data_IF_595550401004
#
_entry.id   IF_595550401004
#
_cell.length_a   1.000
_cell.length_b   1.000
_cell.length_c   1.000
_cell.angle_alpha   90.00
_cell.angle_beta   90.00
_cell.angle_gamma   90.00
#
_symmetry.space_group_name_H-M   'P 1'
#
loop_
_entity.id
_entity.type
_entity.pdbx_description
1 polymer ?
#
# COMPACT_ATOMS: atom_id res chain seq x y z
N UNK A 1 -3.99 -15.38 -16.42
CA UNK A 1 -4.52 -14.05 -16.29
C UNK A 1 -3.40 -13.59 -15.65
N UNK A 2 -3.06 -12.74 -15.21
CA UNK A 2 -2.26 -12.03 -14.10
C UNK A 2 -2.58 -10.44 -13.82
N UNK A 3 -2.66 -10.57 -12.05
CA UNK A 3 -2.43 -9.22 -12.00
C UNK A 3 -1.20 -8.49 -11.32
N UNK A 4 -0.97 -7.43 -11.61
CA UNK A 4 0.54 -6.82 -11.41
C UNK A 4 0.47 -5.46 -10.39
N UNK A 5 0.89 -5.04 -9.88
CA UNK A 5 0.61 -3.97 -9.23
C UNK A 5 1.96 -3.43 -9.07
N UNK A 6 3.05 -2.38 -9.14
CA UNK A 6 4.04 -1.26 -9.12
C UNK A 6 3.78 0.09 -8.28
N UNK A 7 5.28 -0.64 -7.21
CA UNK A 7 5.16 0.74 -6.40
C UNK A 7 5.54 2.28 -6.63
N UNK A 8 5.39 3.04 -5.66
CA UNK A 8 6.29 4.14 -5.95
C UNK A 8 7.08 4.62 -6.45
N UNK A 9 8.08 3.52 -5.79
CA UNK A 9 9.45 3.90 -6.50
C UNK A 9 9.99 3.61 -8.18
N UNK A 10 9.06 2.20 -8.52
CA UNK A 10 8.70 2.00 -9.74
C UNK A 10 7.60 3.21 -10.92
N UNK A 11 7.35 3.63 -10.36
CA UNK A 11 6.68 4.84 -10.76
C UNK A 11 7.06 5.91 -10.57
N UNK A 12 8.70 6.31 -10.24
CA UNK A 12 8.75 7.27 -9.81
C UNK A 12 8.99 8.69 -10.92
N UNK A 13 9.68 8.30 -12.02
CA UNK A 13 10.40 9.08 -13.34
C UNK A 13 9.77 8.31 -14.80
N UNK A 14 9.86 8.88 -16.07
CA UNK A 14 10.00 8.27 -17.05
C UNK A 14 10.87 7.09 -17.24
N UNK A 15 12.08 7.05 -17.13
CA UNK A 15 12.42 6.15 -17.35
C UNK A 15 12.28 4.84 -16.40
N UNK A 16 11.38 4.99 -15.26
CA UNK A 16 11.02 4.01 -14.21
C UNK A 16 9.63 3.20 -15.26
N UNK A 17 8.62 4.24 -16.00
CA UNK A 17 7.79 3.60 -16.67
C UNK A 17 8.18 2.81 -17.83
N UNK A 18 9.01 3.69 -18.23
CA UNK A 18 9.55 2.63 -19.43
C UNK A 18 9.84 0.84 -19.54
N UNK A 19 10.08 0.83 -18.28
CA UNK A 19 10.39 -0.43 -17.68
C UNK A 19 9.61 -1.24 -17.11
N UNK A 20 8.73 0.12 -16.69
CA UNK A 20 6.83 -1.10 -16.31
C UNK A 20 6.54 -1.46 -17.66
N UNK A 21 6.69 -0.22 -19.11
CA UNK A 21 6.04 -0.79 -19.98
C UNK A 21 6.54 -2.22 -20.93
N UNK A 22 8.00 -2.22 -20.85
CA UNK A 22 8.70 -3.08 -20.89
C UNK A 22 7.76 -4.83 -20.11
N UNK A 23 8.09 -4.40 -19.04
CA UNK A 23 7.57 -5.38 -18.08
C UNK A 23 6.21 -6.05 -18.74
N UNK A 24 5.13 -5.31 -18.48
CA UNK A 24 3.93 -5.51 -19.30
C UNK A 24 3.99 -5.90 -20.57
N UNK A 25 4.38 -5.13 -21.44
CA UNK A 25 4.71 -5.84 -23.13
C UNK A 25 5.33 -7.47 -23.16
N UNK A 26 6.53 -7.53 -22.32
CA UNK A 26 6.74 -9.03 -21.69
C UNK A 26 5.94 -10.26 -21.95
N UNK A 27 4.68 -9.98 -21.18
CA UNK A 27 3.45 -10.86 -20.86
C UNK A 27 2.09 -10.75 -20.80
N UNK A 28 1.62 -11.05 -21.85
CA UNK A 28 0.30 -10.57 -22.35
C UNK A 28 -0.66 -10.86 -21.39
N UNK A 29 -0.56 -12.16 -20.37
CA UNK A 29 -1.31 -12.46 -19.01
C UNK A 29 -1.50 -11.37 -18.08
N UNK A 30 -0.34 -10.17 -18.11
CA UNK A 30 -0.36 -9.18 -16.87
C UNK A 30 -1.58 -8.24 -17.62
N UNK A 31 -2.77 -8.20 -17.50
CA UNK A 31 -3.76 -7.37 -17.78
C UNK A 31 -4.11 -6.65 -17.23
N UNK A 32 -4.37 -6.70 -15.46
CA UNK A 32 -4.81 -6.01 -14.31
C UNK A 32 -3.53 -4.86 -13.77
N UNK A 33 -3.37 -3.68 -14.35
CA UNK A 33 -2.36 -3.16 -13.72
C UNK A 33 -2.67 -2.29 -12.15
N UNK A 34 -2.44 -2.53 -11.59
CA UNK A 34 -2.60 -1.87 -10.42
C UNK A 34 -1.03 -0.34 -9.75
N UNK A 35 -1.52 0.84 -9.92
CA UNK A 35 -0.67 1.94 -9.86
C UNK A 35 -0.42 2.71 -8.67
N UNK A 36 0.76 2.82 -8.07
CA UNK A 36 0.86 3.75 -6.59
C UNK A 36 0.77 5.43 -7.39
N UNK A 37 0.91 6.55 -6.52
CA UNK A 37 1.71 7.45 -6.69
C UNK A 37 2.96 7.49 -6.93
N UNK A 38 3.88 8.38 -8.09
CA UNK A 38 4.98 8.52 -7.36
C UNK A 38 5.56 8.77 -6.61
N UNK A 39 6.68 8.06 -6.56
CA UNK A 39 7.48 7.44 -5.01
C UNK A 39 9.08 8.61 -5.26
N UNK A 40 9.85 8.44 -4.52
CA UNK A 40 11.13 8.85 -4.91
C UNK A 40 12.07 8.81 -5.68
N UNK A 41 12.42 9.79 -6.56
CA UNK A 41 13.52 9.76 -7.82
C UNK A 41 14.98 9.21 -6.91
N UNK A 42 15.28 9.91 -5.68
CA UNK A 42 16.55 9.38 -5.00
C UNK A 42 16.07 9.55 -3.77
N UNK A 43 17.03 9.70 -2.36
CA UNK A 43 17.00 9.77 -1.14
C UNK A 43 16.54 10.89 -0.78
N UNK A 44 17.21 11.85 -1.11
CA UNK A 44 16.19 13.53 -0.73
C UNK A 44 15.49 13.71 -1.44
N UNK A 45 14.62 13.18 -2.33
CA UNK A 45 13.15 13.29 -3.17
C UNK A 45 12.24 13.59 -1.83
N UNK A 46 10.81 14.00 -2.52
CA UNK A 46 9.78 13.84 -1.84
C UNK A 46 8.79 13.06 -2.79
N UNK A 47 8.30 12.46 -1.89
CA UNK A 47 6.67 11.38 -2.45
C UNK A 47 5.92 12.56 -3.14
N UNK A 48 5.01 12.32 -4.32
CA UNK A 48 4.01 13.10 -4.23
C UNK A 48 2.80 13.28 -2.97
N UNK A 49 2.81 11.63 -2.28
CA UNK A 49 1.98 11.98 -1.45
C UNK A 49 1.97 12.39 -0.19
N UNK A 50 3.73 12.59 0.06
CA UNK A 50 4.16 13.84 1.05
C UNK A 50 3.99 14.86 0.44
N UNK A 51 3.94 15.29 -0.43
CA UNK A 51 4.04 16.47 -1.16
C UNK A 51 2.14 16.66 -0.92
N UNK A 52 1.10 15.99 -1.27
CA UNK A 52 -0.42 16.17 -1.24
C UNK A 52 -0.70 16.12 0.47
N UNK A 53 -0.13 15.47 0.97
CA UNK A 53 -0.54 15.94 2.93
C UNK A 53 -0.34 17.27 3.09
N UNK A 54 0.74 17.79 2.58
CA UNK A 54 1.41 19.36 2.87
C UNK A 54 0.07 20.02 2.34
N UNK A 55 -0.06 19.71 1.10
CA UNK A 55 -0.89 20.68 0.21
C UNK A 55 -2.34 20.50 1.04
N UNK A 56 -2.57 19.51 1.29
CA UNK A 56 -3.74 19.30 2.25
C UNK A 56 -4.02 20.18 3.76
N UNK A 57 -3.10 20.18 4.57
CA UNK A 57 -2.67 20.85 5.58
C UNK A 57 -2.77 22.34 5.33
N UNK A 58 -2.11 22.70 4.47
CA UNK A 58 -2.22 24.37 4.02
C UNK A 58 -3.05 24.54 3.52
N UNK A 59 -4.23 24.06 2.99
CA UNK A 59 -5.26 24.34 2.62
C UNK A 59 -6.78 24.71 3.19
N UNK A 60 -6.64 23.73 4.35
CA UNK A 60 -7.51 23.70 5.35
C UNK A 60 -6.41 24.82 6.19
N UNK A 61 -5.66 25.39 6.59
CA UNK A 61 -5.19 26.45 7.40
C UNK A 61 -5.57 27.56 6.33
N UNK A 62 -5.83 27.38 5.24
CA UNK A 62 -6.17 28.89 4.68
C UNK A 62 -4.92 29.58 3.92
N UNK A 63 -3.91 28.84 4.25
CA UNK A 63 -2.66 29.07 3.86
C UNK A 63 -2.49 29.39 2.57
N UNK A 64 -1.58 29.98 1.53
CA UNK A 64 -1.20 29.53 0.10
C UNK A 64 -0.37 28.14 -0.60
N UNK A 65 -1.51 28.02 -1.13
CA UNK A 65 -1.10 26.09 -1.68
C UNK A 65 -0.54 26.28 -3.00
N UNK A 66 0.06 27.54 -3.63
CA UNK A 66 0.45 27.50 -4.99
C UNK A 66 1.49 26.82 -5.13
N UNK A 67 2.72 26.83 -4.58
CA UNK A 67 3.94 26.14 -4.13
C UNK A 67 3.51 24.84 -3.94
N UNK A 68 2.92 24.14 -3.52
CA UNK A 68 2.54 22.83 -3.66
C UNK A 68 1.85 21.96 -5.16
N UNK A 69 0.88 23.19 -5.07
CA UNK A 69 0.17 22.77 -6.61
C UNK A 69 1.40 22.55 -7.62
N UNK A 70 2.12 23.54 -7.98
CA UNK A 70 2.90 23.80 -8.71
C UNK A 70 4.78 22.78 -8.77
N UNK A 71 4.47 22.39 -7.69
CA UNK A 71 5.81 21.27 -7.19
C UNK A 71 4.97 20.08 -7.76
N UNK A 72 3.56 19.55 -7.42
CA UNK A 72 2.93 18.46 -7.73
C UNK A 72 2.94 18.30 -9.29
N UNK A 73 2.43 19.54 -10.08
CA UNK A 73 2.23 19.74 -11.16
C UNK A 73 3.64 19.22 -12.27
N UNK A 74 4.51 20.02 -11.47
CA UNK A 74 5.79 19.96 -11.90
C UNK A 74 6.31 18.62 -12.59
N UNK A 75 6.20 18.04 -11.38
CA UNK A 75 6.17 16.43 -10.95
C UNK A 75 6.11 15.91 -12.31
N UNK A 76 4.46 15.49 -12.69
CA UNK A 76 3.80 15.08 -13.62
C UNK A 76 3.96 15.77 -15.02
N UNK A 77 4.73 17.03 -15.19
CA UNK A 77 5.01 17.59 -16.33
C UNK A 77 6.72 16.89 -16.60
N UNK A 78 7.21 16.73 -15.64
CA UNK A 78 8.42 16.06 -15.86
C UNK A 78 8.56 14.74 -16.27
N UNK A 79 7.93 14.01 -16.32
CA UNK A 79 7.05 12.49 -16.01
C UNK A 79 6.64 12.56 -18.23
N UNK A 80 5.54 13.25 -18.26
CA UNK A 80 5.22 13.31 -18.99
C UNK A 80 6.06 14.10 -20.46
N UNK A 81 6.67 15.18 -20.14
CA UNK A 81 7.94 15.38 -21.20
C UNK A 81 8.56 14.32 -21.41
N UNK A 82 9.29 13.47 -20.33
CA UNK A 82 10.15 12.23 -20.33
C UNK A 82 9.69 11.35 -21.67
N UNK A 83 8.36 11.04 -21.55
CA UNK A 83 7.69 10.00 -22.16
C UNK A 83 7.15 10.58 -23.53
N UNK A 84 6.98 11.90 -23.86
CA UNK A 84 6.80 12.73 -25.23
C UNK A 84 5.46 12.34 -25.05
N UNK A 85 4.06 13.14 -24.03
CA UNK A 85 3.27 12.25 -24.24
C UNK A 85 2.51 13.66 -24.71
N UNK A 86 1.47 13.77 -25.15
CA UNK A 86 0.31 14.55 -26.05
C UNK A 86 0.09 15.50 -24.39
N UNK A 87 0.38 16.93 -25.53
CA UNK A 87 -0.11 18.23 -24.23
C UNK A 87 -1.28 18.13 -22.99
N UNK A 88 -1.96 17.31 -24.27
CA UNK A 88 -3.69 17.39 -23.58
C UNK A 88 -3.95 16.50 -22.66
N UNK A 89 -2.88 15.49 -22.22
CA UNK A 89 -3.09 14.36 -21.17
C UNK A 89 -2.87 15.45 -19.35
N UNK A 90 -1.36 16.46 -19.65
CA UNK A 90 -1.08 16.97 -18.61
C UNK A 90 -1.98 18.47 -18.14
N UNK A 91 -2.31 18.93 -19.19
CA UNK A 91 -3.81 19.82 -19.12
C UNK A 91 -4.57 19.53 -18.20
N UNK A 92 -4.95 17.90 -18.31
CA UNK A 92 -6.25 17.14 -17.80
C UNK A 92 -5.97 17.09 -16.16
N UNK A 93 -4.45 16.76 -16.22
CA UNK A 93 -3.72 16.18 -15.01
C UNK A 93 -3.49 17.65 -13.86
N UNK A 94 -3.09 18.54 -14.68
CA UNK A 94 -2.61 19.83 -13.83
C UNK A 94 -4.32 20.60 -13.28
N UNK A 95 -5.33 20.27 -13.93
CA UNK A 95 -6.41 20.77 -13.54
C UNK A 95 -7.02 19.79 -12.33
N UNK A 96 -6.87 18.59 -12.44
CA UNK A 96 -7.25 18.02 -11.33
C UNK A 96 -6.42 18.48 -10.26
N UNK A 97 -5.37 18.39 -10.13
CA UNK A 97 -4.39 19.04 -9.14
C UNK A 97 -5.14 20.43 -8.48
N UNK A 98 -5.84 21.17 -9.65
CA UNK A 98 -6.03 22.88 -8.79
C UNK A 98 -7.22 22.57 -8.52
N UNK A 99 -7.87 21.70 -9.03
CA UNK A 99 -9.99 21.50 -8.52
C UNK A 99 -9.50 21.06 -7.14
N UNK A 100 -8.55 20.55 -6.09
CA UNK A 100 -8.76 20.29 -5.03
C UNK A 100 -8.67 21.66 -4.36
N UNK A 101 -8.14 22.76 -4.87
CA UNK A 101 -7.99 23.63 -3.78
C UNK A 101 -9.53 24.44 -3.99
N UNK A 102 -10.52 23.71 -4.29
CA UNK A 102 -12.03 24.54 -4.62
C UNK A 102 -12.96 23.54 -4.14
N UNK A 103 -12.38 22.65 -3.55
CA UNK A 103 -13.26 21.94 -2.90
C UNK A 103 -13.89 22.35 -1.12
N UNK A 104 -15.04 21.50 -0.54
CA UNK A 104 -15.71 22.16 0.18
C UNK A 104 -14.87 21.95 1.86
N UNK A 105 -14.51 22.54 2.76
CA UNK A 105 -13.25 22.03 3.93
C UNK A 105 -14.52 21.68 5.04
N UNK A 106 -15.80 22.74 4.97
CA UNK A 106 -16.60 22.30 6.24
C UNK A 106 -17.78 21.20 5.91
N UNK A 107 -17.69 20.18 6.84
CA UNK A 107 -18.50 19.21 6.93
C UNK A 107 -18.10 17.68 6.13
N UNK A 108 -16.99 17.79 5.19
CA UNK A 108 -15.99 17.17 3.97
C UNK A 108 -15.16 15.99 5.18
N UNK A 109 -15.50 14.99 5.43
CA UNK A 109 -14.72 13.81 6.77
C UNK A 109 -13.87 13.23 5.51
N UNK A 110 -14.26 13.34 3.85
CA UNK A 110 -13.63 12.71 3.22
C UNK A 110 -12.64 13.49 2.20
N UNK A 111 -12.45 14.87 2.57
CA UNK A 111 -11.81 15.83 2.21
C UNK A 111 -10.04 15.21 1.83
N UNK A 112 -9.65 14.77 3.33
CA UNK A 112 -7.87 13.91 3.33
C UNK A 112 -8.02 13.37 2.67
N UNK A 113 -8.57 12.33 2.20
CA UNK A 113 -8.78 11.07 1.41
C UNK A 113 -8.48 11.33 -0.12
N UNK A 114 -9.85 12.51 -0.26
CA UNK A 114 -9.65 13.22 -2.10
C UNK A 114 -8.28 13.50 -2.54
N UNK A 115 -8.08 14.48 -1.40
CA UNK A 115 -6.29 14.91 -1.96
C UNK A 115 -5.10 13.85 -1.74
N UNK A 116 -5.37 12.62 -1.11
CA UNK A 116 -4.46 11.89 -1.55
C UNK A 116 -4.45 11.18 -2.54
N UNK A 117 -5.55 10.39 -2.57
CA UNK A 117 -5.94 9.75 -3.62
C UNK A 117 -5.92 10.54 -5.39
N UNK A 118 -5.75 11.58 -5.38
CA UNK A 118 -5.11 12.59 -6.54
C UNK A 118 -4.05 11.85 -6.96
N UNK A 119 -2.87 11.59 -6.13
CA UNK A 119 -1.79 11.14 -6.70
C UNK A 119 -1.52 9.55 -7.44
N UNK A 120 -2.28 8.67 -7.15
CA UNK A 120 -2.73 7.50 -7.78
C UNK A 120 -3.56 7.44 -9.06
N UNK A 121 -4.70 8.51 -8.76
CA UNK A 121 -5.78 8.42 -9.57
C UNK A 121 -5.34 9.22 -10.89
N UNK A 122 -4.36 10.33 -10.67
CA UNK A 122 -3.48 11.03 -12.10
C UNK A 122 -2.43 9.98 -12.48
N UNK A 123 -1.72 9.00 -11.54
CA UNK A 123 -0.76 8.58 -12.32
C UNK A 123 -1.18 7.41 -12.83
N UNK A 124 -2.45 6.99 -13.02
CA UNK A 124 -2.96 5.57 -13.98
C UNK A 124 -3.56 6.33 -14.97
N UNK A 125 -4.10 7.41 -15.08
CA UNK A 125 -4.24 8.23 -16.38
C UNK A 125 -3.24 8.85 -16.84
N UNK A 126 -2.23 8.89 -16.32
CA UNK A 126 -0.69 9.65 -17.04
C UNK A 126 -0.01 7.88 -18.04
N UNK A 127 0.01 6.71 -17.23
CA UNK A 127 0.23 6.05 -17.60
C UNK A 127 -0.44 4.90 -18.84
N UNK A 128 -1.90 4.88 -18.28
CA UNK A 128 -3.17 4.42 -19.37
C UNK A 128 -2.63 5.78 -20.83
N UNK A 129 -2.44 6.53 -20.84
CA UNK A 129 -1.78 7.56 -22.07
C UNK A 129 -0.94 7.21 -22.39
N UNK A 130 0.46 6.82 -21.80
CA UNK A 130 1.05 6.00 -22.43
C UNK A 130 1.33 4.82 -22.75
N UNK A 131 0.84 3.83 -22.32
CA UNK A 131 0.48 2.96 -22.75
C UNK A 131 0.11 2.77 -24.36
N UNK A 132 -0.83 3.31 -24.55
CA UNK A 132 -1.91 3.35 -25.93
C UNK A 132 -0.73 4.31 -26.86
N UNK A 133 -0.02 5.38 -26.01
CA UNK A 133 0.73 5.96 -27.25
C UNK A 133 2.36 4.65 -27.93
N UNK A 134 2.32 4.27 -26.95
CA UNK A 134 3.12 2.85 -27.33
C UNK A 134 2.00 1.93 -28.09
N UNK A 135 1.31 1.76 -28.08
CA UNK A 135 0.66 0.26 -29.08
C UNK A 135 0.19 -0.72 -27.88
N UNK A 136 0.38 -0.59 -26.99
CA UNK A 136 -0.41 -1.45 -25.88
C UNK A 136 -1.94 -1.04 -25.37
N UNK A 137 -2.95 -1.98 -26.15
CA UNK A 137 -4.63 -1.34 -25.89
C UNK A 137 -4.48 -1.36 -24.33
N UNK A 138 -4.46 -0.44 -23.91
CA UNK A 138 -4.52 -0.20 -22.34
C UNK A 138 -5.79 1.22 -21.94
N UNK A 139 -6.50 0.97 -20.79
CA UNK A 139 -7.45 2.35 -20.54
C UNK A 139 -6.93 2.05 -19.19
N UNK A 140 -7.54 3.41 -18.67
CA UNK A 140 -7.51 4.03 -17.13
C UNK A 140 -9.22 3.83 -16.69
N UNK A 141 -8.99 2.83 -15.56
CA UNK A 141 -10.59 2.53 -14.74
C UNK A 141 -10.10 2.97 -13.69
N UNK A 142 -11.89 3.98 -13.46
CA UNK A 142 -11.61 4.13 -12.31
C UNK A 142 -12.23 3.26 -11.31
N UNK A 143 -11.88 3.75 -10.06
CA UNK A 143 -12.50 2.69 -9.01
C UNK A 143 -13.61 2.24 -8.63
N UNK A 144 -14.93 2.94 -9.06
CA UNK A 144 -16.00 2.72 -9.16
C UNK A 144 -16.25 1.89 -10.18
N UNK A 145 -16.00 2.10 -11.42
CA UNK A 145 -16.09 1.20 -12.52
C UNK A 145 -15.56 -0.37 -12.34
N UNK A 146 -14.18 -0.38 -11.96
CA UNK A 146 -13.65 -1.44 -11.17
C UNK A 146 -14.26 -2.10 -10.22
N UNK A 147 -15.45 -1.30 -9.62
CA UNK A 147 -16.18 -2.94 -8.64
C UNK A 147 -15.00 -2.08 -6.97
N UNK A 148 -14.39 -1.16 -6.79
CA UNK A 148 -13.93 -0.87 -5.79
C UNK A 148 -14.50 -0.34 -4.92
N UNK A 149 -16.33 -0.51 -4.20
CA UNK A 149 -17.05 -0.35 -3.63
C UNK A 149 -16.28 -0.45 -2.50
N UNK A 150 -16.25 0.47 -1.16
CA UNK A 150 -15.47 0.99 0.26
C UNK A 150 -16.70 1.54 1.18
N UNK A 151 -16.73 0.65 2.45
CA UNK A 151 -17.33 1.68 3.69
C UNK A 151 -17.23 3.25 3.11
N UNK A 152 -17.73 3.98 4.52
CA UNK A 152 -17.84 5.20 4.72
C UNK A 152 -16.33 5.56 6.12
N UNK A 153 -15.72 4.84 5.78
CA UNK A 153 -14.40 4.86 6.81
C UNK A 153 -13.39 5.78 6.49
N UNK A 154 -13.17 6.99 6.49
CA UNK A 154 -11.72 7.81 5.86
C UNK A 154 -10.79 7.21 6.41
N UNK A 155 -9.61 6.93 5.39
CA UNK A 155 -8.09 5.85 6.22
C UNK A 155 -8.26 4.87 6.22
N UNK A 156 -9.29 4.12 6.18
CA UNK A 156 -9.34 3.07 6.84
C UNK A 156 -10.76 2.14 5.99
N UNK A 157 -10.93 2.41 4.51
CA UNK A 157 -11.38 1.93 3.84
C UNK A 157 -11.77 0.09 4.13
N UNK A 158 -12.62 -0.34 3.97
CA UNK A 158 -12.89 -1.68 4.06
C UNK A 158 -13.92 -2.46 2.76
N UNK A 159 -13.69 -2.95 1.62
CA UNK A 159 -14.18 -3.54 0.14
C UNK A 159 -15.48 -3.99 1.12
N UNK A 160 -16.57 -3.54 0.26
CA UNK A 160 -17.86 -4.18 0.28
C UNK A 160 -17.62 -5.40 0.00
N UNK A 161 -18.38 -6.66 0.50
CA UNK A 161 -18.84 -7.94 -0.10
C UNK A 161 -19.45 -8.10 -1.13
N UNK A 162 -20.46 -7.44 -1.86
CA UNK A 162 -20.89 -7.05 -2.90
C UNK A 162 -19.80 -6.64 -4.23
N UNK A 163 -18.78 -6.05 -3.75
CA UNK A 163 -17.82 -5.53 -4.85
C UNK A 163 -17.27 -6.46 -5.54
N UNK A 164 -17.22 -7.74 -5.15
CA UNK A 164 -16.26 -8.90 -5.92
C UNK A 164 -17.04 -8.66 -6.94
N UNK A 165 -18.47 -9.09 -7.38
CA UNK A 165 -18.98 -9.39 -8.30
C UNK A 165 -18.82 -8.43 -9.17
N UNK A 166 -18.72 -7.23 -9.14
CA UNK A 166 -18.29 -6.40 -10.04
C UNK A 166 -16.96 -6.29 -10.61
N UNK A 167 -16.19 -6.98 -9.91
CA UNK A 167 -14.90 -6.69 -9.75
C UNK A 167 -14.55 -8.00 -10.78
N UNK A 168 -15.58 -8.96 -10.95
CA UNK A 168 -15.01 -10.17 -12.05
C UNK A 168 -15.66 -9.62 -12.83
N UNK A 169 -16.55 -9.20 -13.30
CA UNK A 169 -16.95 -8.74 -14.24
C UNK A 169 -15.59 -7.70 -15.39
N UNK A 170 -15.16 -7.10 -14.79
CA UNK A 170 -13.07 -6.86 -15.53
C UNK A 170 -12.83 -8.04 -16.60
N UNK A 171 -13.06 -9.43 -16.07
CA UNK A 171 -12.65 -10.26 -16.77
C UNK A 171 -12.95 -10.13 -18.29
N UNK A 172 -14.42 -9.62 -18.74
CA UNK A 172 -14.69 -9.26 -19.98
C UNK A 172 -13.85 -8.22 -20.72
N UNK A 173 -13.38 -7.65 -20.69
CA UNK A 173 -12.03 -6.76 -20.99
C UNK A 173 -11.23 -7.41 -21.67
N UNK A 174 -10.83 -7.18 -23.15
CA UNK A 174 -9.90 -7.32 -23.56
C UNK A 174 -8.40 -6.56 -23.34
N UNK A 175 -8.83 -5.73 -23.30
CA UNK A 175 -7.59 -4.48 -23.23
C UNK A 175 -6.58 -4.67 -21.56
N UNK A 176 -5.51 -3.86 -21.61
CA UNK A 176 -5.09 -3.53 -20.32
C UNK A 176 -5.49 -2.49 -19.32
N UNK A 177 -6.25 -2.89 -17.82
CA UNK A 177 -6.60 -1.84 -17.62
C UNK A 177 -5.83 -1.87 -16.61
N UNK A 178 -5.46 -0.11 -16.42
CA UNK A 178 -5.24 0.61 -15.56
C UNK A 178 -5.79 1.08 -14.49
N UNK A 179 -5.73 0.55 -13.41
CA UNK A 179 -6.43 0.78 -12.19
C UNK A 179 -5.68 2.02 -11.29
N UNK A 180 -5.85 3.28 -10.24
CA UNK A 180 -5.64 3.07 -9.20
C UNK A 180 -5.13 2.51 -7.89
N UNK A 181 -4.37 2.22 -7.69
CA UNK A 181 -4.34 1.90 -5.87
C UNK A 181 -4.64 2.61 -4.93
N UNK A 182 -4.62 2.47 -3.60
CA UNK A 182 -5.08 3.03 -2.61
C UNK A 182 -6.13 2.95 -2.18
N UNK A 183 -7.03 3.59 -2.87
CA UNK A 183 -8.72 4.24 -2.39
C UNK A 183 -9.61 3.39 -3.23
N UNK A 184 -11.04 3.44 -2.70
CA UNK A 184 -12.15 3.30 -3.48
C UNK A 184 -13.26 4.32 -3.26
N UNK A 185 -14.30 3.77 -4.08
CA UNK A 185 -15.48 4.81 -4.10
C UNK A 185 -16.52 3.98 -2.61
N UNK A 186 -17.32 5.18 -2.09
CA UNK A 186 -18.07 4.28 -0.80
C UNK A 186 -19.50 4.50 -1.78
N UNK A 187 -20.51 4.13 -1.33
CA UNK A 187 -22.13 4.25 -2.43
C UNK A 187 -22.44 5.55 -2.60
N UNK A 188 -21.99 6.59 -1.68
CA UNK A 188 -22.46 7.84 -2.66
C UNK A 188 -21.65 9.10 -2.93
N UNK A 189 -20.39 7.64 -4.15
CA UNK A 189 -19.35 8.37 -4.37
C UNK A 189 -17.84 9.27 -3.77
N UNK A 190 -17.92 9.30 -2.71
CA UNK A 190 -17.08 9.59 -2.12
C UNK A 190 -15.62 8.48 -2.20
N UNK A 191 -15.00 9.69 -2.14
CA UNK A 191 -13.16 8.66 -2.29
C UNK A 191 -13.02 8.40 -0.26
N UNK A 192 -12.61 6.97 -0.27
CA UNK A 192 -12.24 6.44 0.59
C UNK A 192 -11.00 5.99 0.69
N UNK A 193 -9.74 6.34 0.89
CA UNK A 193 -8.55 5.36 1.26
C UNK A 193 -8.66 4.33 1.83
N UNK A 194 -7.88 2.86 1.43
CA UNK A 194 -7.39 2.12 2.74
C UNK A 194 -6.38 2.72 3.72
N UNK A 195 -5.97 1.36 4.47
CA UNK A 195 -5.21 1.83 5.52
C UNK A 195 -3.25 1.92 4.81
N UNK A 196 -2.55 1.78 5.31
CA UNK A 196 -1.09 1.61 4.97
C UNK A 196 -0.95 0.65 4.20
N UNK A 197 -0.20 0.67 2.91
CA UNK A 197 -0.12 -0.45 1.68
C UNK A 197 -1.24 -0.41 1.01
N UNK A 198 -2.31 0.76 0.84
CA UNK A 198 -3.37 0.67 -0.01
C UNK A 198 -3.10 0.50 -1.06
N UNK A 199 -2.14 0.39 -2.17
CA UNK A 199 -1.76 0.20 -3.91
C UNK A 199 -1.85 -1.52 -3.52
N UNK A 200 -1.30 -2.34 -2.36
CA UNK A 200 -0.74 -3.46 -2.26
C UNK A 200 -1.93 -4.32 -1.70
N UNK A 201 -2.84 -3.55 -1.22
CA UNK A 201 -4.46 -4.02 -0.62
C UNK A 201 -5.50 -4.30 -2.13
N UNK A 202 -5.56 -2.86 -2.82
CA UNK A 202 -6.03 -2.95 -4.14
C UNK A 202 -5.35 -4.02 -4.96
N UNK A 203 -3.81 -4.47 -4.84
CA UNK A 203 -4.03 -5.34 -5.86
C UNK A 203 -4.27 -6.94 -5.86
N UNK A 204 -4.31 -6.54 -4.44
CA UNK A 204 -4.93 -7.87 -3.52
C UNK A 204 -6.73 -8.45 -3.93
N UNK A 205 -7.04 -7.60 -3.83
CA UNK A 205 -8.80 -6.91 -4.03
C UNK A 205 -9.18 -7.47 -5.43
N UNK A 206 -7.95 -6.61 -6.25
CA UNK A 206 -8.52 -7.00 -7.98
C UNK A 206 -7.98 -9.00 -8.34
N UNK A 207 -6.96 -9.17 -7.46
CA UNK A 207 -6.49 -10.30 -7.98
C UNK A 207 -7.29 -11.57 -7.67
N UNK A 208 -8.09 -11.54 -6.21
CA UNK A 208 -9.02 -11.92 -5.76
C UNK A 208 -10.50 -12.23 -6.53
N UNK A 209 -10.72 -10.85 -7.07
CA UNK A 209 -11.79 -10.60 -7.43
C UNK A 209 -12.12 -11.00 -9.09
N UNK A 210 -10.92 -11.33 -9.94
CA UNK A 210 -11.50 -11.29 -11.14
C UNK A 210 -10.64 -13.06 -11.02
N UNK A 211 -9.90 -13.36 -10.19
CA UNK A 211 -9.49 -14.99 -9.65
C UNK A 211 -8.13 -15.33 -10.61
N UNK A 212 -7.42 -14.55 -10.36
CA UNK A 212 -6.12 -14.54 -10.83
C UNK A 212 -5.08 -15.57 -10.82
N UNK A 213 -4.56 -16.10 -11.52
CA UNK A 213 -3.49 -17.14 -11.35
C UNK A 213 -2.20 -16.70 -10.64
N UNK A 214 -2.47 -15.26 -10.82
CA UNK A 214 -0.85 -14.94 -9.74
C UNK A 214 -1.13 -13.27 -9.84
N UNK A 215 -0.85 -12.80 -8.45
CA UNK A 215 -0.51 -11.31 -8.28
C UNK A 215 0.99 -11.30 -8.44
N UNK A 216 1.30 -10.41 -9.01
CA UNK A 216 2.76 -9.72 -9.16
C UNK A 216 3.18 -8.74 -8.41
N UNK A 217 3.93 -8.43 -7.14
CA UNK A 217 3.93 -7.14 -6.60
C UNK A 217 5.03 -6.83 -7.26
N UNK A 218 5.31 -5.46 -7.76
CA UNK A 218 6.64 -5.11 -8.36
C UNK A 218 7.13 -3.78 -7.72
N UNK A 219 8.29 -3.84 -7.02
CA UNK A 219 9.28 -2.92 -5.98
C UNK A 219 10.59 -3.18 -6.45
N UNK A 220 11.54 -2.48 -5.63
CA UNK A 220 12.47 -1.80 -6.40
C UNK A 220 13.70 -2.99 -5.35
N UNK A 221 13.37 -4.11 -4.99
CA UNK A 221 13.95 -5.19 -4.35
C UNK A 221 13.85 -6.60 -5.01
N UNK A 222 15.04 -7.16 -4.99
CA UNK A 222 14.77 -8.74 -6.00
C UNK A 222 13.43 -9.71 -5.31
N UNK A 223 13.07 -8.98 -3.97
CA UNK A 223 12.43 -10.24 -3.49
C UNK A 223 12.69 -10.40 -1.62
N UNK A 224 12.17 -10.94 -1.11
CA UNK A 224 12.38 -10.81 0.66
C UNK A 224 13.65 -11.54 0.74
N UNK A 225 14.53 -10.87 1.81
CA UNK A 225 15.60 -11.60 2.09
C UNK A 225 15.41 -12.20 4.23
N UNK A 226 15.92 -13.11 4.18
CA UNK A 226 16.02 -14.03 5.26
C UNK A 226 16.29 -13.10 6.95
N UNK A 227 17.06 -12.07 6.53
CA UNK A 227 17.31 -10.69 7.70
C UNK A 227 17.93 -9.70 6.90
N UNK A 228 17.30 -8.64 7.56
CA UNK A 228 16.88 -7.34 6.91
C UNK A 228 18.35 -6.99 6.50
N UNK A 229 18.93 -6.77 5.28
CA UNK A 229 19.95 -6.69 4.27
C UNK A 229 20.85 -4.97 5.10
N UNK A 230 20.32 -4.27 6.05
CA UNK A 230 21.14 -3.16 6.14
C UNK A 230 21.57 -3.71 7.74
N UNK A 231 21.29 -4.93 8.27
CA UNK A 231 21.91 -4.67 9.60
C UNK A 231 22.54 -6.04 9.08
N UNK A 232 22.84 -7.29 8.44
CA UNK A 232 22.93 -8.26 7.99
C UNK A 232 23.85 -8.25 6.48
N UNK A 233 25.22 -8.69 6.58
CA UNK A 233 25.93 -8.24 4.89
C UNK A 233 25.34 -9.69 4.48
N UNK A 234 25.02 -9.38 2.95
CA UNK A 234 24.76 -10.58 2.30
C UNK A 234 23.47 -11.47 2.68
N UNK A 235 22.24 -11.46 3.33
CA UNK A 235 21.50 -12.30 3.85
C UNK A 235 20.65 -12.96 2.57
N UNK A 236 20.62 -14.48 3.12
CA UNK A 236 20.23 -14.90 1.54
C UNK A 236 18.87 -14.46 0.99
N UNK A 237 18.39 -14.84 -0.12
CA UNK A 237 17.09 -14.81 -0.70
C UNK A 237 16.06 -15.29 -0.09
N UNK A 238 14.89 -15.55 -0.05
CA UNK A 238 14.01 -16.45 0.38
C UNK A 238 12.97 -16.40 -0.82
N UNK A 239 13.26 -18.33 -1.76
CA UNK A 239 12.88 -17.78 -2.57
C UNK A 239 11.10 -18.57 -2.46
N UNK A 240 10.42 -18.57 -1.79
CA UNK A 240 9.20 -19.12 -1.26
C UNK A 240 8.79 -19.23 0.36
N UNK A 241 7.54 -18.31 0.64
CA UNK A 241 7.34 -17.97 1.92
C UNK A 241 5.72 -18.68 2.34
N UNK A 242 5.41 -18.82 3.03
CA UNK A 242 3.46 -19.06 2.94
C UNK A 242 3.03 -17.84 3.32
N UNK A 243 1.88 -17.81 3.39
CA UNK A 243 1.13 -16.55 3.42
C UNK A 243 1.34 -16.18 5.05
N UNK A 244 1.29 -17.16 5.93
CA UNK A 244 1.48 -17.06 7.46
C UNK A 244 2.68 -16.86 7.98
N UNK A 245 4.04 -17.10 7.45
CA UNK A 245 4.69 -16.91 7.47
C UNK A 245 5.10 -15.20 7.24
N UNK A 246 5.34 -15.09 6.01
CA UNK A 246 5.32 -13.74 5.40
C UNK A 246 4.37 -12.52 6.38
N UNK A 247 3.16 -12.94 6.75
CA UNK A 247 2.15 -11.95 7.97
C UNK A 247 3.52 -11.72 9.60
N UNK A 248 3.58 -12.95 9.71
CA UNK A 248 4.75 -13.11 11.16
C UNK A 248 5.69 -11.97 10.46
N UNK A 249 6.62 -12.07 9.33
CA UNK A 249 7.69 -11.39 8.97
C UNK A 249 6.94 -9.93 8.73
N UNK A 250 6.42 -9.24 8.06
CA UNK A 250 5.55 -8.25 7.77
C UNK A 250 5.45 -7.74 9.09
N UNK A 251 4.79 -8.18 10.49
CA UNK A 251 4.42 -7.75 11.28
C UNK A 251 5.09 -7.21 12.12
N UNK A 252 6.64 -8.66 12.75
CA UNK A 252 7.59 -8.46 13.01
C UNK A 252 8.91 -7.55 12.42
N UNK A 253 8.62 -6.18 11.03
CA UNK A 253 9.25 -5.14 10.90
C UNK A 253 9.85 -5.46 9.89
N UNK A 254 9.40 -6.26 8.70
CA UNK A 254 9.63 -6.70 7.22
C UNK A 254 8.66 -5.41 6.31
N UNK A 255 8.95 -4.70 5.90
CA UNK A 255 8.20 -3.36 5.20
C UNK A 255 7.98 -3.51 3.63
N UNK A 256 8.11 -4.51 3.14
CA UNK A 256 8.16 -4.97 1.93
C UNK A 256 6.68 -4.97 1.36
N UNK A 257 6.11 -5.43 2.39
CA UNK A 257 4.61 -5.87 1.72
C UNK A 257 3.67 -5.66 3.22
N UNK A 258 2.91 -4.76 3.26
CA UNK A 258 2.02 -4.44 4.82
C UNK A 258 1.17 -6.03 4.98
N UNK A 259 0.96 -6.43 5.99
CA UNK A 259 0.24 -7.42 6.53
C UNK A 259 -1.49 -8.08 6.10
N UNK A 260 -1.76 -6.55 6.17
CA UNK A 260 -3.53 -6.55 5.97
C UNK A 260 -3.59 -6.86 4.33
N UNK A 261 -2.68 -5.92 3.10
CA UNK A 261 -2.43 -7.20 1.76
C UNK A 261 -2.98 -8.35 1.16
N UNK A 262 -2.32 -8.83 2.32
CA UNK A 262 -2.16 -10.41 2.51
C UNK A 262 -3.88 -11.05 2.32
N UNK A 263 -4.57 -10.60 2.74
CA UNK A 263 -6.00 -11.03 3.35
C UNK A 263 -6.61 -11.59 2.07
N UNK A 264 -6.37 -10.66 1.11
CA UNK A 264 -7.65 -10.61 0.22
C UNK A 264 -7.16 -11.71 -0.73
N UNK A 265 -5.90 -11.60 -1.36
CA UNK A 265 -5.18 -12.75 -1.90
C UNK A 265 -5.10 -14.13 -1.28
N UNK A 266 -4.93 -14.05 0.34
CA UNK A 266 -5.10 -15.29 0.71
C UNK A 266 -6.41 -16.12 0.96
N UNK A 267 -7.34 -15.20 1.07
CA UNK A 267 -9.21 -15.98 0.87
C UNK A 267 -9.48 -16.29 -0.65
N UNK A 268 -8.66 -15.73 -1.47
CA UNK A 268 -8.93 -16.00 -3.03
C UNK A 268 -7.91 -16.94 -3.42
N UNK A 269 -6.96 -17.98 -2.31
CA UNK A 269 -6.47 -18.68 -2.77
C UNK A 269 -5.23 -18.27 -4.00
N UNK A 270 -4.74 -17.01 -4.29
CA UNK A 270 -4.16 -16.57 -5.27
C UNK A 270 -2.54 -16.54 -4.81
N UNK A 271 -1.91 -16.98 -5.53
CA UNK A 271 -0.31 -17.28 -5.97
C UNK A 271 0.15 -15.73 -5.81
N UNK A 272 0.99 -15.06 -4.92
CA UNK A 272 1.96 -13.63 -4.67
C UNK A 272 3.00 -13.98 -5.37
N UNK A 273 3.77 -13.23 -5.85
CA UNK A 273 5.46 -12.72 -5.89
C UNK A 273 5.75 -11.57 -6.05
N UNK A 274 6.40 -11.57 -5.03
CA UNK A 274 7.32 -10.20 -5.39
C UNK A 274 8.51 -9.87 -6.08
N UNK A 275 8.60 -9.15 -6.52
CA UNK A 275 9.57 -8.99 -7.75
C UNK A 275 10.25 -7.48 -7.80
N UNK A 276 11.27 -7.48 -8.55
CA UNK A 276 12.18 -5.73 -8.96
C UNK A 276 11.71 -5.69 -10.58
N UNK A 277 11.09 -4.50 -10.05
CA UNK A 277 10.91 -3.69 -11.71
C UNK A 277 12.40 -3.11 -12.18
N UNK A 278 13.41 -3.23 -11.23
CA UNK A 278 14.75 -2.66 -12.06
C UNK A 278 15.45 -4.40 -12.51
N UNK A 279 15.19 -5.50 -11.82
CA UNK A 279 15.59 -6.55 -12.23
C UNK A 279 14.37 -7.35 -12.47
N UNK A 280 13.50 -7.42 -13.47
CA UNK A 280 11.97 -8.26 -13.86
C UNK A 280 12.35 -9.84 -14.11
N UNK A 281 13.55 -9.95 -14.94
CA UNK A 281 13.89 -11.54 -15.09
C UNK A 281 14.27 -12.37 -13.68
N UNK A 282 14.95 -11.76 -12.67
CA UNK A 282 14.91 -12.57 -11.26
C UNK A 282 13.51 -12.93 -11.01
N UNK A 283 13.09 -14.54 -10.38
CA UNK A 283 12.40 -14.75 -10.10
C UNK A 283 11.12 -14.44 -9.20
N UNK A 284 12.24 -13.69 -7.82
CA UNK A 284 11.43 -13.28 -6.72
C UNK A 284 11.83 -14.09 -5.51
N UNK A 285 10.35 -13.50 -4.48
CA UNK A 285 9.86 -14.39 -3.45
C UNK A 285 8.93 -14.48 -3.95
N UNK A 286 8.28 -15.99 -4.12
CA UNK A 286 6.83 -16.49 -3.78
C UNK A 286 6.16 -16.62 -2.40
N UNK A 287 4.65 -16.43 -2.41
CA UNK A 287 3.98 -16.83 -1.13
C UNK A 287 2.89 -17.16 -1.71
N UNK A 288 3.14 -18.55 -0.97
CA UNK A 288 1.88 -19.49 -1.30
C UNK A 288 1.06 -19.76 0.20
N UNK A 289 -0.18 -20.56 -0.46
CA UNK A 289 -0.30 -21.46 0.67
C UNK A 289 -0.34 -22.70 1.40
N UNK A 290 0.99 -22.81 1.04
CA UNK A 290 1.84 -24.15 1.19
C UNK A 290 2.88 -24.57 0.83
N UNK A 291 4.13 -24.78 1.71
CA UNK A 291 5.59 -24.50 1.11
C UNK A 291 5.51 -26.10 -0.40
N UNK A 292 6.36 -26.14 -0.93
CA UNK A 292 6.45 -26.82 -2.48
C UNK A 292 7.32 -27.99 -2.06
N UNK A 293 8.44 -27.62 -1.14
CA UNK A 293 9.38 -28.23 -0.97
C UNK A 293 9.77 -29.21 0.63
N UNK A 294 8.53 -29.02 1.59
CA UNK A 294 8.10 -29.42 2.90
C UNK A 294 8.51 -28.25 3.94
N UNK A 295 9.12 -28.42 4.86
CA UNK A 295 8.97 -27.28 6.37
C UNK A 295 10.32 -27.13 6.26
N UNK A 296 10.35 -25.87 6.44
CA UNK A 296 11.76 -24.84 6.40
C UNK A 296 11.47 -24.78 8.07
N UNK A 297 12.91 -24.74 8.87
CA UNK A 297 13.07 -24.99 10.12
C UNK A 297 13.00 -23.53 10.58
N UNK A 298 13.39 -22.66 9.44
CA UNK A 298 13.75 -21.37 10.03
C UNK A 298 13.59 -20.21 8.85
N UNK A 299 12.89 -19.66 8.54
CA UNK A 299 12.49 -18.73 7.09
C UNK A 299 13.28 -17.87 7.28
N UNK A 300 13.15 -16.79 8.09
CA UNK A 300 13.35 -15.99 8.33
C UNK A 300 13.34 -15.00 9.77
N UNK A 301 14.22 -14.20 9.75
CA UNK A 301 14.56 -13.39 11.06
C UNK A 301 13.88 -11.84 11.34
N UNK A 302 12.69 -11.62 11.18
CA UNK A 302 12.56 -10.44 11.54
C UNK A 302 13.16 -9.29 13.30
N UNK A 303 13.38 -8.35 12.96
CA UNK A 303 13.70 -7.23 14.09
C UNK A 303 13.31 -5.91 13.84
N UNK A 304 12.63 -5.35 14.98
CA UNK A 304 12.04 -3.65 15.24
C UNK A 304 12.42 -3.20 16.54
N UNK A 305 12.60 -1.83 16.61
CA UNK A 305 12.98 -1.53 17.22
C UNK A 305 12.21 -0.28 17.69
N UNK A 306 12.74 0.74 19.03
CA UNK A 306 11.48 1.29 19.63
C UNK A 306 10.37 0.89 20.56
N UNK A 307 10.84 -0.34 21.19
CA UNK A 307 9.85 -0.68 22.00
C UNK A 307 9.99 -0.03 23.44
N UNK A 308 8.67 0.04 24.56
CA UNK A 308 9.22 0.06 26.09
C UNK A 308 8.30 -1.44 26.63
N UNK A 309 9.42 -2.02 27.29
CA UNK A 309 9.17 -2.59 28.38
C UNK A 309 8.03 -2.55 29.66
N UNK A 310 7.12 -2.33 30.09
CA UNK A 310 6.64 -1.82 31.70
C UNK A 310 6.31 -3.30 31.96
N UNK A 311 7.46 -3.80 33.59
CA UNK A 311 7.18 -4.50 34.16
C UNK A 311 6.58 -4.74 35.44
N UNK A 312 5.81 -5.38 35.62
CA UNK A 312 5.04 -5.13 36.79
C UNK A 312 5.41 -6.63 37.63
N UNK A 313 5.42 -6.30 38.90
CA UNK A 313 5.51 -7.41 39.86
C UNK A 313 4.98 -7.21 41.05
N UNK A 314 4.19 -8.60 41.58
CA UNK A 314 3.46 -8.32 42.43
C UNK A 314 3.24 -9.94 43.02
N UNK A 315 3.26 -10.29 44.19
CA UNK A 315 3.19 -11.44 44.98
C UNK A 315 2.06 -12.12 44.81
N UNK A 316 1.84 -13.81 44.26
CA UNK A 316 0.54 -14.05 44.00
C UNK A 316 -0.46 -13.39 43.24
N UNK A 317 0.25 -12.85 42.25
CA UNK A 317 -0.84 -12.42 41.13
C UNK A 317 -1.63 -13.02 39.98
N UNK A 318 -1.07 -14.28 39.85
CA UNK A 318 -1.88 -15.39 39.06
C UNK A 318 -3.22 -15.73 39.74
N UNK A 319 -3.12 -15.37 41.33
CA UNK A 319 -4.22 -15.76 42.44
C UNK A 319 -5.03 -14.38 42.08
N UNK A 320 -4.90 -13.52 41.84
CA UNK A 320 -5.77 -12.50 41.54
C UNK A 320 -6.53 -12.37 40.68
N UNK A 321 -7.99 -12.95 40.73
CA UNK A 321 -8.99 -12.70 39.34
C UNK A 321 -8.91 -11.09 38.90
N UNK A 322 -8.83 -11.47 37.56
CA UNK A 322 -8.85 -9.93 36.30
C UNK A 322 -7.76 -8.85 36.99
N UNK A 323 -6.46 -9.50 36.86
CA UNK A 323 -5.45 -8.42 37.44
C UNK A 323 -5.22 -7.92 35.45
N UNK A 324 -5.08 -8.78 34.96
CA UNK A 324 -4.79 -8.62 33.47
C UNK A 324 -6.00 -7.51 32.69
N UNK A 325 -6.67 -8.37 32.64
CA UNK A 325 -8.13 -6.97 32.45
C UNK A 325 -8.15 -5.93 32.97
N UNK A 326 -7.63 -5.56 34.65
CA UNK A 326 -7.63 -3.97 34.95
C UNK A 326 -6.46 -3.31 34.52
N UNK A 327 -4.94 -3.96 33.75
CA UNK A 327 -3.75 -3.68 33.55
C UNK A 327 -4.18 -3.06 32.09
N UNK A 328 -5.12 -4.10 31.48
CA UNK A 328 -6.15 -3.67 29.52
C UNK A 328 -6.63 -2.86 30.07
N UNK A 329 -7.36 -2.72 30.86
CA UNK A 329 -8.51 -1.26 31.21
C UNK A 329 -7.57 0.07 31.07
N UNK A 330 -6.75 0.02 31.69
CA UNK A 330 -5.42 1.13 31.75
C UNK A 330 -5.43 1.72 30.53
N UNK A 331 -4.90 0.62 29.56
CA UNK A 331 -4.14 0.75 28.24
C UNK A 331 -5.22 1.64 27.50
N UNK A 332 -6.35 0.83 27.57
CA UNK A 332 -7.96 1.39 26.80
C UNK A 332 -8.16 2.49 27.56
N UNK A 333 -8.34 3.13 28.12
CA UNK A 333 -8.86 4.50 28.79
C UNK A 333 -7.75 5.00 28.71
N UNK A 334 -7.06 5.03 28.00
CA UNK A 334 -5.67 5.68 27.57
C UNK A 334 -5.29 6.14 25.73
N UNK A 335 -6.37 5.15 25.14
CA UNK A 335 -6.17 5.12 24.02
C UNK A 335 -4.55 4.50 23.55
N UNK A 336 -4.08 3.39 24.18
CA UNK A 336 -2.84 2.57 24.43
C UNK A 336 -3.04 1.50 23.49
N UNK A 337 -2.04 1.24 22.17
CA UNK A 337 -2.05 -0.11 21.69
C UNK A 337 -1.02 -0.80 21.97
N UNK A 338 -0.88 -2.16 22.78
CA UNK A 338 0.06 -2.57 23.10
C UNK A 338 0.67 -3.46 22.15
N UNK A 339 1.79 -4.64 21.88
CA UNK A 339 2.21 -5.52 21.05
C UNK A 339 1.92 -6.61 21.53
N UNK A 340 2.42 -6.98 23.02
CA UNK A 340 2.88 -8.04 23.96
C UNK A 340 2.69 -8.17 25.07
N UNK A 341 2.07 -9.07 25.71
CA UNK A 341 1.81 -9.01 27.10
C UNK A 341 2.16 -10.55 27.69
N UNK A 342 3.55 -10.75 27.86
CA UNK A 342 4.03 -12.13 28.30
C UNK A 342 3.80 -11.65 30.15
N UNK A 343 3.46 -13.24 30.76
CA UNK A 343 2.32 -13.36 31.95
C UNK A 343 3.54 -14.66 32.94
N UNK A 344 4.03 -14.56 34.16
CA UNK A 344 4.63 -15.20 34.67
C UNK A 344 3.72 -15.64 35.93
N UNK A 345 4.06 -15.34 37.01
CA UNK A 345 3.37 -16.25 38.03
C UNK A 345 3.71 -14.86 38.68
N UNK A 346 4.31 -14.53 39.22
CA UNK A 346 4.55 -13.08 40.21
C UNK A 346 4.85 -11.85 39.42
N UNK A 347 4.89 -11.68 37.84
CA UNK A 347 5.35 -10.71 37.14
C UNK A 347 4.10 -10.78 35.69
N UNK A 348 4.09 -9.45 35.24
CA UNK A 348 2.98 -9.21 33.79
C UNK A 348 4.11 -7.74 33.10
N UNK A 349 4.33 -8.29 31.90
CA UNK A 349 5.38 -7.14 31.21
C UNK A 349 3.87 -6.57 30.07
N UNK A 350 4.13 -5.40 29.94
CA UNK A 350 3.74 -4.56 28.55
C UNK A 350 4.75 -4.37 27.86
N UNK A 351 4.56 -4.86 26.35
CA UNK A 351 5.44 -4.25 25.45
C UNK A 351 4.73 -3.32 24.47
N UNK A 352 5.24 -1.80 24.69
CA UNK A 352 4.30 -1.07 23.93
C UNK A 352 5.47 -0.25 22.76
N UNK A 353 5.00 0.13 21.61
CA UNK A 353 5.58 1.18 20.78
C UNK A 353 5.88 2.25 21.54
N UNK A 354 7.38 2.96 21.59
CA UNK A 354 7.26 4.24 22.26
C UNK A 354 6.79 5.42 21.31
N UNK A 355 5.85 5.21 19.99
CA UNK A 355 4.91 6.53 19.38
C UNK A 355 4.01 6.15 20.56
N UNK A 356 3.12 5.31 21.38
CA UNK A 356 2.16 5.52 21.74
C UNK A 356 2.30 5.64 23.04
N UNK A 357 3.41 6.17 23.63
CA UNK A 357 3.99 6.65 24.88
C UNK A 357 4.38 8.14 24.87
N UNK A 358 4.64 8.41 23.41
CA UNK A 358 5.09 10.13 23.50
C UNK A 358 3.88 10.82 23.91
N UNK A 359 2.45 10.71 23.31
CA UNK A 359 1.77 11.50 24.03
C UNK A 359 1.62 11.99 24.73
N UNK A 360 1.92 10.69 26.16
CA UNK A 360 1.28 10.64 27.61
C UNK A 360 2.90 10.91 28.24
N UNK A 361 4.25 10.92 27.90
CA UNK A 361 4.99 11.38 28.40
C UNK A 361 5.68 13.12 28.89
N UNK A 362 4.50 13.76 29.16
CA UNK A 362 4.62 15.04 29.57
C UNK A 362 3.78 15.03 30.35
N UNK A 363 2.47 14.60 31.05
CA UNK A 363 1.51 13.99 32.42
C UNK A 363 2.15 13.01 33.21
#
# INVERSE_FOLDING_TARGET
MKVVKFGGSSLASAGQLEKVLQIIKADPERRFVIVSAPGKRCTQDTKVTDALVKYYRDYVAGNDVTKHQQWIIQRYRDMALGLQLKPNILERISKSFQKLASLPIENNKFLYDTFLAAGENNNAKLIAAYFTQNGVDARYVHPREAGLIVSSEPGNARLLPSSYDKIEELNEADEVLIIPGFFGVTKDDQICTFSRGGSDITGSIIAAGVKADLYENFTDVDGIFAAHPGIIHMPHSIPELTYREMRELAYAGFTVLHDEALIPAYRGKIPLVIKNTNNPTHPGTRIVLKHSNGDIPVVGIAADAHFTSINMSKYLMNREIGFGRKVLQILEDLNIRWEHMPTGIDDLSIILRDRELTPIKEE
#
